data_IF_759110854217
#
_entry.id   IF_759110854217
#
_cell.length_a   1.000
_cell.length_b   1.000
_cell.length_c   1.000
_cell.angle_alpha   90.00
_cell.angle_beta   90.00
_cell.angle_gamma   90.00
#
_symmetry.space_group_name_H-M   'P 1'
#
loop_
_entity.id
_entity.type
_entity.pdbx_description
1 polymer ?
#
# COMPACT_ATOMS: atom_id res chain seq x y z
N UNK A 1 1.11 -15.07 4.34
CA UNK A 1 0.20 -15.61 5.77
C UNK A 1 1.09 -16.59 6.42
N UNK A 2 1.08 -16.77 7.38
CA UNK A 2 1.54 -17.85 8.41
C UNK A 2 0.23 -18.45 8.96
N UNK A 3 0.43 -20.17 9.28
CA UNK A 3 -0.57 -21.18 9.24
C UNK A 3 -0.94 -20.04 10.89
N UNK A 4 -0.56 -20.03 11.92
CA UNK A 4 -0.70 -19.31 13.48
C UNK A 4 -1.39 -18.22 12.77
N UNK A 5 -1.60 -17.07 11.99
CA UNK A 5 -2.31 -16.02 12.13
C UNK A 5 -3.36 -16.44 11.28
N UNK A 6 -3.53 -17.35 10.43
CA UNK A 6 -4.54 -17.71 9.60
C UNK A 6 -5.59 -18.60 10.14
N UNK A 7 -5.43 -19.52 11.16
CA UNK A 7 -6.42 -19.78 12.12
C UNK A 7 -6.71 -18.83 13.10
N UNK A 8 -5.90 -18.03 13.22
CA UNK A 8 -6.70 -16.47 14.18
C UNK A 8 -7.27 -15.66 13.30
N UNK A 9 -6.88 -15.09 12.08
CA UNK A 9 -7.36 -14.55 11.35
C UNK A 9 -9.05 -15.68 10.72
N UNK A 10 -9.17 -16.28 10.93
CA UNK A 10 -10.79 -17.31 10.57
C UNK A 10 -11.46 -16.64 11.90
N UNK A 11 -11.09 -17.29 12.93
CA UNK A 11 -12.28 -16.86 13.68
C UNK A 11 -12.30 -15.55 13.92
N UNK A 12 -11.48 -14.86 13.44
CA UNK A 12 -11.38 -13.52 14.08
C UNK A 12 -12.50 -13.07 12.94
N UNK A 13 -12.45 -13.21 11.73
CA UNK A 13 -13.31 -12.53 10.46
C UNK A 13 -14.43 -12.92 10.22
N UNK A 14 -14.92 -13.97 11.15
CA UNK A 14 -16.24 -14.84 11.16
C UNK A 14 -16.89 -13.61 12.15
N UNK A 15 -16.93 -13.05 12.92
CA UNK A 15 -17.55 -12.21 13.72
C UNK A 15 -17.53 -10.49 13.19
N UNK A 16 -16.02 -10.06 13.04
CA UNK A 16 -15.85 -8.74 12.31
C UNK A 16 -16.17 -8.60 11.43
N UNK A 17 -16.15 -7.49 10.71
CA UNK A 17 -15.90 -7.51 8.93
C UNK A 17 -14.98 -5.99 8.93
N UNK A 18 -14.18 -6.47 7.81
CA UNK A 18 -13.04 -5.95 7.72
C UNK A 18 -12.82 -5.53 5.93
N UNK A 19 -11.76 -4.97 5.59
CA UNK A 19 -11.67 -4.35 4.52
C UNK A 19 -10.08 -4.48 4.31
N UNK A 20 -9.61 -4.52 3.00
CA UNK A 20 -8.08 -4.77 2.72
C UNK A 20 -7.91 -3.61 1.92
N UNK A 21 -7.15 -3.33 2.02
CA UNK A 21 -5.78 -1.47 1.79
C UNK A 21 -4.57 -1.87 1.55
N UNK A 22 -4.26 -2.26 -0.04
CA UNK A 22 -3.17 -1.87 -0.23
C UNK A 22 -2.49 -1.46 -1.42
N UNK A 23 -1.17 -1.25 -1.34
CA UNK A 23 -0.29 -0.46 -2.87
C UNK A 23 -0.38 -1.72 -3.30
N UNK A 24 0.02 -2.87 -3.54
CA UNK A 24 -0.70 -4.47 -5.20
C UNK A 24 -1.83 -3.89 -5.57
N UNK A 25 -1.43 -4.42 -6.46
CA UNK A 25 -2.50 -4.71 -7.62
C UNK A 25 -3.71 -6.14 -6.87
N UNK A 26 -4.31 -6.72 -7.69
CA UNK A 26 -5.45 -7.36 -7.39
C UNK A 26 -4.53 -8.85 -7.64
N UNK A 27 -3.55 -8.93 -8.43
CA UNK A 27 -3.07 -10.23 -9.11
C UNK A 27 -2.26 -10.49 -7.67
N UNK A 28 -0.87 -9.48 -7.53
CA UNK A 28 -0.11 -9.35 -6.48
C UNK A 28 -1.01 -9.66 -4.73
N UNK A 29 -1.90 -8.96 -5.22
CA UNK A 29 -2.89 -9.28 -3.61
C UNK A 29 -3.50 -10.87 -3.31
N UNK A 30 -3.64 -11.67 -4.49
CA UNK A 30 -4.40 -12.94 -4.75
C UNK A 30 -2.79 -13.59 -4.37
N UNK A 31 -1.87 -13.40 -5.00
CA UNK A 31 -0.47 -14.31 -4.35
C UNK A 31 -0.30 -14.64 -2.75
N UNK A 32 -0.55 -13.27 -2.27
CA UNK A 32 -0.03 -12.78 -0.97
C UNK A 32 -0.99 -13.32 -0.42
N UNK A 33 -2.27 -13.62 -0.52
CA UNK A 33 -3.85 -13.39 0.80
C UNK A 33 -4.48 -14.66 -0.02
N UNK A 34 -5.07 -15.84 0.97
CA UNK A 34 -5.57 -16.84 0.35
C UNK A 34 -7.22 -16.45 -0.12
N UNK A 35 -7.74 -17.04 -0.91
CA UNK A 35 -8.97 -16.14 -1.66
C UNK A 35 -10.06 -16.18 -0.63
N UNK A 36 -10.50 -17.22 0.53
CA UNK A 36 -11.45 -16.90 1.49
C UNK A 36 -10.99 -15.76 2.18
N UNK A 37 -10.33 -15.12 2.18
CA UNK A 37 -10.11 -13.89 3.12
C UNK A 37 -10.09 -12.54 2.43
N UNK A 38 -9.82 -12.71 1.08
CA UNK A 38 -10.45 -11.76 -0.25
C UNK A 38 -12.32 -11.76 -0.02
N UNK A 39 -13.11 -12.85 0.04
CA UNK A 39 -14.16 -13.21 -0.32
C UNK A 39 -15.00 -12.63 0.86
N UNK A 40 -14.34 -12.94 1.99
CA UNK A 40 -15.02 -12.34 3.17
C UNK A 40 -14.89 -11.04 3.38
N UNK A 41 -14.00 -10.12 2.77
CA UNK A 41 -13.96 -8.81 3.16
C UNK A 41 -14.82 -8.01 2.32
N UNK A 42 -15.32 -6.78 3.32
CA UNK A 42 -16.07 -5.98 2.87
C UNK A 42 -16.11 -5.44 1.48
N UNK A 43 -15.18 -4.71 1.35
CA UNK A 43 -14.33 -4.69 0.18
C UNK A 43 -13.02 -4.75 -0.06
N UNK A 44 -12.49 -4.88 -1.15
CA UNK A 44 -10.72 -5.24 -1.55
C UNK A 44 -10.16 -3.88 -2.13
N UNK A 45 -9.70 -2.30 -1.47
CA UNK A 45 -9.03 -1.58 -2.11
C UNK A 45 -7.62 -1.47 -2.57
N UNK A 46 -7.06 -2.22 -3.93
CA UNK A 46 -5.94 -2.22 -4.44
C UNK A 46 -5.40 -0.96 -5.47
N UNK A 47 -4.02 -0.85 -5.32
CA UNK A 47 -3.66 0.02 -5.93
C UNK A 47 -3.41 1.64 -4.96
N UNK A 48 -3.43 1.30 -3.63
CA UNK A 48 -3.59 2.62 -3.28
C UNK A 48 -4.64 3.37 -3.03
N UNK A 49 -6.01 2.39 -3.31
CA UNK A 49 -7.20 2.73 -3.18
C UNK A 49 -7.84 3.38 -4.48
N UNK A 50 -6.62 2.81 -5.72
CA UNK A 50 -7.02 3.43 -6.90
C UNK A 50 -8.12 2.51 -7.32
N UNK A 51 -8.11 1.23 -6.89
CA UNK A 51 -9.04 0.24 -7.57
C UNK A 51 -10.14 -0.63 -6.56
N UNK A 52 -11.41 -0.67 -6.72
CA UNK A 52 -11.84 -1.60 -5.59
C UNK A 52 -12.71 -2.68 -5.95
N UNK A 53 -12.37 -3.85 -5.80
CA UNK A 53 -13.27 -4.86 -5.92
C UNK A 53 -14.09 -5.23 -4.74
N UNK A 54 -15.29 -5.96 -5.15
CA UNK A 54 -16.88 -6.49 -4.02
C UNK A 54 -16.63 -7.72 -4.90
N UNK A 55 -17.18 -8.72 -3.81
CA UNK A 55 -17.60 -10.08 -4.61
C UNK A 55 -16.69 -10.45 -5.41
N UNK A 56 -15.42 -10.39 -5.50
CA UNK A 56 -14.88 -10.69 -7.20
C UNK A 56 -15.03 -10.24 -8.41
N UNK A 57 -15.99 -8.92 -8.23
CA UNK A 57 -16.17 -8.02 -9.92
C UNK A 57 -15.56 -6.36 -9.33
N UNK A 58 -14.74 -5.80 -10.01
CA UNK A 58 -14.88 -5.02 -10.42
C UNK A 58 -15.60 -3.76 -10.58
N UNK A 59 -15.33 -2.82 -8.90
CA UNK A 59 -16.59 -1.80 -8.71
C UNK A 59 -16.44 -0.36 -8.99
N UNK A 60 -14.74 0.05 -9.40
CA UNK A 60 -14.04 1.31 -10.15
C UNK A 60 -12.85 0.54 -10.31
N UNK A 61 -11.68 1.24 -11.64
CA UNK A 61 -10.55 1.06 -11.67
C UNK A 61 -10.44 2.97 -12.13
N UNK A 62 -9.82 3.56 -11.56
CA UNK A 62 -9.01 5.10 -11.58
C UNK A 62 -8.08 5.11 -12.59
N UNK A 63 -8.47 5.08 -13.85
CA UNK A 63 -7.13 4.73 -14.56
C UNK A 63 -5.98 6.14 -14.90
N UNK A 64 -4.97 5.76 -14.61
CA UNK A 64 -3.79 6.82 -14.85
C UNK A 64 -2.75 6.54 -16.53
N UNK A 65 -2.65 7.59 -16.54
CA UNK A 65 -1.94 7.86 -17.85
C UNK A 65 -0.72 7.87 -17.64
N UNK A 66 0.42 6.81 -17.72
CA UNK A 66 1.79 7.64 -17.01
C UNK A 66 2.64 8.49 -17.91
N UNK A 67 2.70 9.22 -17.72
CA UNK A 67 3.45 10.24 -18.77
C UNK A 67 4.85 9.91 -19.15
N UNK A 68 4.98 10.21 -20.43
CA UNK A 68 5.98 9.38 -20.86
C UNK A 68 7.44 9.90 -20.47
N UNK A 69 7.39 11.42 -19.80
CA UNK A 69 8.74 11.78 -19.57
C UNK A 69 8.80 11.57 -17.84
N UNK A 70 7.82 11.06 -17.24
CA UNK A 70 7.80 10.42 -16.05
C UNK A 70 8.89 9.19 -16.33
N UNK A 71 8.07 8.55 -17.70
CA UNK A 71 9.02 6.94 -17.79
C UNK A 71 10.34 7.28 -18.10
N UNK A 72 10.84 8.49 -18.56
CA UNK A 72 12.02 8.86 -19.11
C UNK A 72 13.07 9.24 -17.59
N UNK A 73 12.24 9.50 -16.68
CA UNK A 73 12.74 10.12 -15.74
C UNK A 73 13.29 9.03 -14.58
N UNK A 74 12.50 8.13 -14.38
CA UNK A 74 12.49 6.77 -13.72
C UNK A 74 14.03 5.63 -14.62
N UNK A 75 13.65 6.03 -15.89
CA UNK A 75 14.99 5.83 -16.31
C UNK A 75 16.21 5.95 -16.29
N UNK A 76 16.57 7.58 -16.32
CA UNK A 76 17.78 8.28 -15.31
C UNK A 76 17.69 7.91 -14.11
N UNK A 77 17.16 8.10 -13.48
CA UNK A 77 17.08 7.52 -11.94
C UNK A 77 17.89 6.07 -11.92
N UNK A 78 17.30 5.31 -12.22
CA UNK A 78 17.71 3.71 -12.53
C UNK A 78 19.43 3.86 -13.12
N UNK A 79 19.49 4.37 -13.87
CA UNK A 79 20.67 4.50 -14.21
C UNK A 79 22.17 4.96 -13.11
N UNK A 80 21.54 5.84 -12.83
CA UNK A 80 22.08 6.82 -11.95
C UNK A 80 22.43 6.46 -10.37
N UNK A 81 21.32 5.36 -9.67
CA UNK A 81 21.69 5.78 -8.56
C UNK A 81 22.74 4.36 -8.06
N UNK A 82 23.28 4.46 -7.08
CA UNK A 82 24.80 4.15 -6.46
C UNK A 82 24.26 2.41 -5.96
N UNK A 83 22.86 2.25 -5.84
CA UNK A 83 23.24 0.79 -5.49
C UNK A 83 23.52 -0.04 -6.93
N UNK A 84 24.24 -1.07 -7.08
CA UNK A 84 25.06 -1.86 -7.76
C UNK A 84 24.00 -2.96 -8.11
N UNK A 85 23.43 -3.24 -7.90
CA UNK A 85 22.16 -4.91 -8.07
C UNK A 85 20.71 -4.23 -8.60
N UNK A 86 20.52 -5.20 -10.14
CA UNK A 86 19.21 -4.63 -10.66
C UNK A 86 18.91 -6.34 -10.92
N UNK A 87 17.57 -6.45 -9.94
CA UNK A 87 16.69 -7.97 -10.42
C UNK A 87 15.66 -7.67 -11.18
N UNK A 88 15.55 -7.94 -12.89
CA UNK A 88 14.08 -7.90 -13.56
C UNK A 88 12.78 -6.68 -13.69
N UNK A 89 12.25 -6.54 -13.27
CA UNK A 89 11.26 -5.71 -13.85
C UNK A 89 11.75 -4.57 -12.47
N UNK A 90 11.66 -3.39 -13.02
CA UNK A 90 12.09 -1.65 -11.99
C UNK A 90 10.58 -1.26 -12.13
N UNK A 91 10.19 -1.31 -13.14
CA UNK A 91 9.00 -0.04 -13.43
C UNK A 91 7.55 -0.94 -14.08
N UNK A 92 6.71 -1.15 -12.97
CA UNK A 92 5.19 -1.98 -13.08
C UNK A 92 4.18 -0.81 -13.21
N UNK A 93 3.34 -1.01 -14.41
CA UNK A 93 2.37 -0.25 -14.56
C UNK A 93 1.21 -0.80 -14.53
N UNK A 94 0.52 -0.40 -13.15
CA UNK A 94 -0.74 -0.96 -12.80
C UNK A 94 -2.31 -0.85 -12.92
N UNK A 95 -1.85 0.30 -14.36
CA UNK A 95 -3.43 0.49 -14.71
C UNK A 95 -3.71 2.16 -13.85
N UNK A 96 -3.89 2.02 -12.58
CA UNK A 96 -3.84 3.46 -12.16
C UNK A 96 -2.87 3.68 -11.21
N UNK A 97 -1.79 3.18 -11.08
CA UNK A 97 -0.78 3.76 -10.77
C UNK A 97 0.65 3.14 -10.99
N UNK A 98 2.01 3.51 -11.22
CA UNK A 98 2.95 2.86 -11.28
C UNK A 98 3.99 2.87 -9.73
N UNK A 99 4.48 1.56 -10.08
CA UNK A 99 5.34 1.02 -8.69
C UNK A 99 6.76 1.08 -9.63
N UNK A 100 7.62 2.36 -8.80
CA UNK A 100 8.58 1.38 -9.03
C UNK A 100 10.24 1.20 -8.06
N UNK A 101 10.95 0.42 -8.27
CA UNK A 101 12.12 -0.30 -7.43
C UNK A 101 13.44 -0.28 -8.51
N UNK A 102 14.53 0.33 -8.10
CA UNK A 102 16.05 0.57 -8.02
C UNK A 102 16.28 -0.51 -8.17
N UNK A 103 16.19 -2.04 -7.01
CA UNK A 103 16.68 -3.33 -6.85
C UNK A 103 15.83 -4.31 -7.79
N UNK A 104 14.62 -3.89 -8.37
CA UNK A 104 14.00 -4.39 -9.07
C UNK A 104 12.95 -5.48 -8.21
N UNK A 105 12.10 -5.83 -9.17
CA UNK A 105 10.84 -7.04 -8.51
C UNK A 105 10.76 -8.28 -8.30
N UNK A 106 12.20 -8.59 -9.54
CA UNK A 106 12.04 -10.09 -9.53
C UNK A 106 13.60 -10.59 -8.26
N UNK A 107 13.95 -9.47 -7.51
CA UNK A 107 14.78 -9.82 -6.40
C UNK A 107 14.11 -10.83 -5.38
N UNK A 108 15.22 -11.48 -5.09
CA UNK A 108 14.72 -13.20 -3.65
C UNK A 108 14.54 -11.85 -2.34
N UNK A 109 14.24 -12.92 -1.14
CA UNK A 109 14.12 -12.21 -0.08
C UNK A 109 14.96 -11.11 0.37
N UNK A 110 16.10 -11.84 0.18
CA UNK A 110 17.53 -11.40 0.90
C UNK A 110 18.04 -10.45 0.14
N UNK A 111 18.15 -9.97 -1.04
CA UNK A 111 18.13 -9.08 -1.66
C UNK A 111 17.47 -8.20 -1.89
N UNK A 112 16.34 -8.29 -1.45
CA UNK A 112 15.52 -6.87 -0.81
C UNK A 112 15.97 -6.75 0.10
N UNK A 113 16.17 -7.39 1.34
CA UNK A 113 16.65 -6.85 2.54
C UNK A 113 17.67 -6.25 2.78
N UNK A 114 18.70 -6.79 1.97
CA UNK A 114 19.96 -5.88 1.31
C UNK A 114 19.77 -4.57 0.95
N UNK A 115 19.02 -4.55 -0.21
CA UNK A 115 18.48 -3.07 -0.75
C UNK A 115 17.98 -2.17 0.61
N UNK A 116 16.87 -2.84 1.29
CA UNK A 116 16.38 -1.66 2.37
C UNK A 116 17.18 -1.76 3.39
N UNK A 117 18.44 -2.07 3.96
CA UNK A 117 19.18 -1.69 5.32
C UNK A 117 20.23 -0.99 4.32
N UNK A 118 20.62 -1.12 3.05
CA UNK A 118 21.59 -0.20 2.15
C UNK A 118 20.80 1.63 1.73
N UNK A 119 19.17 1.17 1.93
CA UNK A 119 18.21 2.38 1.78
C UNK A 119 18.10 3.27 2.89
N UNK A 120 17.91 2.39 3.89
CA UNK A 120 18.02 3.50 5.18
C UNK A 120 19.32 4.42 5.65
N UNK A 121 20.20 3.74 5.24
CA UNK A 121 21.30 4.91 5.61
C UNK A 121 21.36 5.85 3.93
N UNK A 122 20.81 5.66 2.77
CA UNK A 122 21.29 6.37 1.48
C UNK A 122 20.14 7.33 1.46
N UNK A 123 19.11 6.30 1.74
CA UNK A 123 17.56 7.61 2.05
C UNK A 123 17.62 7.35 0.34
N UNK A 124 17.80 6.97 -0.21
CA UNK A 124 17.49 6.89 -2.06
C UNK A 124 16.46 7.18 -2.02
N UNK A 125 15.48 6.40 -1.90
CA UNK A 125 13.67 6.01 -2.26
C UNK A 125 13.24 7.89 -1.88
N UNK A 126 13.48 7.85 -0.24
CA UNK A 126 13.18 9.48 -0.42
C UNK A 126 13.74 10.64 -1.20
N UNK A 127 14.99 10.14 -1.48
CA UNK A 127 14.94 11.28 -2.56
C UNK A 127 14.42 11.35 -3.52
N UNK A 128 14.41 10.21 -4.18
CA UNK A 128 13.75 10.02 -5.16
C UNK A 128 12.33 10.29 -5.34
N UNK A 129 11.18 9.81 -4.36
CA UNK A 129 9.98 10.29 -4.25
C UNK A 129 10.28 12.03 -4.24
N UNK A 130 10.65 12.91 -3.36
CA UNK A 130 10.91 14.04 -3.72
C UNK A 130 11.12 14.73 -5.18
N UNK A 131 11.87 13.89 -6.02
CA UNK A 131 12.38 14.72 -7.05
C UNK A 131 11.39 14.40 -8.05
N UNK A 132 10.48 13.40 -7.73
CA UNK A 132 9.17 12.99 -8.69
C UNK A 132 8.17 14.29 -8.51
N UNK A 133 7.59 14.15 -7.14
CA UNK A 133 7.00 15.07 -6.83
C UNK A 133 7.31 17.04 -7.43
N UNK A 134 8.57 17.21 -6.97
CA UNK A 134 8.92 18.59 -7.15
C UNK A 134 8.87 18.24 -8.86
N UNK A 135 9.29 17.81 -9.48
CA UNK A 135 9.04 17.66 -11.36
C UNK A 135 7.81 17.79 -11.64
N UNK A 136 6.91 16.98 -10.59
CA UNK A 136 6.03 16.42 -11.37
C UNK A 136 4.38 16.92 -10.34
N UNK A 137 4.42 18.15 -10.17
CA UNK A 137 3.42 18.29 -9.10
C UNK A 137 2.24 18.09 -9.12
N UNK A 138 1.29 17.13 -10.22
CA UNK A 138 0.37 16.83 -10.46
C UNK A 138 0.23 15.41 -10.02
N UNK A 139 1.79 14.58 -9.15
CA UNK A 139 1.67 13.49 -9.04
C UNK A 139 1.92 13.33 -7.80
N UNK A 140 1.77 12.35 -7.07
CA UNK A 140 2.40 11.57 -5.65
C UNK A 140 3.16 10.50 -6.22
N UNK A 141 4.69 10.59 -4.61
CA UNK A 141 5.26 9.37 -4.74
C UNK A 141 5.45 9.44 -3.64
N UNK A 142 5.45 7.69 -3.34
CA UNK A 142 5.49 7.48 -1.92
C UNK A 142 6.07 6.24 -1.60
N UNK A 143 6.79 6.04 -0.43
CA UNK A 143 7.73 4.66 -0.22
C UNK A 143 6.30 3.84 -0.26
N UNK A 144 6.83 2.28 -1.09
CA UNK A 144 6.01 1.32 -0.75
C UNK A 144 6.73 0.20 -0.37
N UNK A 145 6.78 -0.26 0.81
CA UNK A 145 7.18 -1.54 1.42
C UNK A 145 8.57 -1.17 1.69
N UNK A 146 8.93 -2.51 1.27
CA UNK A 146 10.95 -2.52 1.56
C UNK A 146 11.31 -1.87 -0.14
N UNK A 147 11.41 -2.09 -0.62
CA UNK A 147 11.58 -1.84 -1.77
C UNK A 147 11.37 -0.72 -3.18
N UNK A 148 10.10 -0.67 -2.85
CA UNK A 148 9.26 0.27 -3.49
C UNK A 148 9.41 2.04 -3.90
N UNK A 149 8.91 2.61 -4.86
CA UNK A 149 7.96 3.92 -4.73
C UNK A 149 6.90 3.85 -5.36
N UNK A 150 5.91 4.23 -4.77
CA UNK A 150 4.62 3.84 -5.54
C UNK A 150 4.28 5.25 -5.90
N UNK A 151 3.60 6.01 -7.47
CA UNK A 151 3.67 7.43 -8.03
C UNK A 151 2.12 7.09 -8.48
N UNK A 152 1.49 8.07 -8.51
CA UNK A 152 -0.08 8.10 -8.51
C UNK A 152 -0.08 9.41 -8.67
N UNK A 153 -1.75 9.85 -9.12
CA UNK A 153 -2.14 10.91 -9.53
C UNK A 153 -2.00 11.77 -8.07
N UNK A 154 -2.06 13.18 -7.57
CA UNK A 154 -2.12 13.73 -6.45
C UNK A 154 -3.57 13.40 -5.74
N UNK A 155 -3.79 13.32 -4.39
CA UNK A 155 -4.74 13.07 -4.02
C UNK A 155 -5.09 11.72 -4.25
N UNK A 156 -4.55 10.60 -4.73
CA UNK A 156 -5.25 9.48 -4.82
C UNK A 156 -4.39 8.61 -4.11
N UNK A 157 -3.86 8.46 -3.19
CA UNK A 157 -3.42 8.04 -1.96
C UNK A 157 -4.68 6.90 -0.94
N UNK A 158 -3.98 6.42 -0.03
CA UNK A 158 -4.90 5.47 0.75
C UNK A 158 -6.51 6.11 1.30
N UNK A 159 -6.02 7.78 1.52
CA UNK A 159 -7.01 8.53 2.10
C UNK A 159 -8.17 8.26 1.61
N UNK A 160 -8.18 7.86 0.57
CA UNK A 160 -9.33 8.40 -0.35
C UNK A 160 -10.45 6.72 -0.12
N UNK A 161 -9.58 5.64 0.49
CA UNK A 161 -10.40 4.99 0.91
C UNK A 161 -11.66 4.75 2.29
N UNK A 162 -10.76 5.44 3.32
CA UNK A 162 -12.18 6.10 4.09
C UNK A 162 -13.18 6.71 4.15
N UNK A 163 -13.18 7.65 3.16
CA UNK A 163 -14.23 8.96 1.95
C UNK A 163 -14.99 7.73 1.34
N UNK A 164 -14.69 6.40 0.84
CA UNK A 164 -15.36 5.67 -0.16
C UNK A 164 -16.37 4.75 0.66
N UNK A 165 -15.61 4.61 1.80
CA UNK A 165 -16.54 3.54 3.11
C UNK A 165 -17.57 4.57 3.60
N UNK A 166 -17.04 5.92 3.70
CA UNK A 166 -18.37 6.85 4.58
C UNK A 166 -19.29 6.99 3.59
N UNK A 167 -19.29 7.11 2.16
CA UNK A 167 -20.11 7.40 1.43
C UNK A 167 -21.36 6.30 0.98
N UNK A 168 -20.37 4.91 1.22
CA UNK A 168 -21.25 4.12 1.09
C UNK A 168 -22.35 3.35 2.55
N UNK A 169 -21.84 3.77 3.29
CA UNK A 169 -22.18 3.44 5.00
C UNK A 169 -23.31 4.63 5.13
N UNK A 170 -24.83 3.93 5.11
CA UNK A 170 -25.74 4.77 5.90
C UNK A 170 -25.25 4.43 7.74
N UNK A 171 -24.15 4.39 8.49
CA UNK A 171 -24.07 4.24 9.72
C UNK A 171 -22.95 5.38 9.85
N UNK A 172 -22.83 6.11 10.64
CA UNK A 172 -21.72 7.22 11.27
C UNK A 172 -20.06 6.35 11.28
N UNK A 173 -18.93 6.96 11.10
CA UNK A 173 -18.01 6.48 11.19
C UNK A 173 -17.39 6.15 12.15
N UNK A 174 -18.05 6.05 13.53
CA UNK A 174 -17.74 5.83 14.68
C UNK A 174 -16.82 4.80 15.30
N UNK A 175 -16.43 3.73 14.16
CA UNK A 175 -15.81 2.57 14.66
C UNK A 175 -14.95 2.06 13.59
N UNK A 176 -14.14 3.05 12.55
CA UNK A 176 -13.34 2.37 12.20
C UNK A 176 -11.86 2.17 12.87
N UNK A 177 -11.16 1.10 12.56
CA UNK A 177 -9.68 0.71 13.18
C UNK A 177 -8.88 0.59 11.66
N UNK A 178 -7.50 1.48 11.48
CA UNK A 178 -6.81 1.11 10.93
C UNK A 178 -5.59 0.37 11.34
N UNK A 179 -5.16 -0.64 10.63
CA UNK A 179 -3.95 -1.42 11.03
C UNK A 179 -2.75 -0.93 9.89
N UNK A 180 -1.76 -0.36 9.78
CA UNK A 180 -0.65 -0.38 8.72
C UNK A 180 0.53 -0.69 9.31
N UNK A 181 1.45 -1.01 8.44
CA UNK A 181 3.17 -0.64 8.73
C UNK A 181 3.78 0.79 7.86
N UNK A 182 3.27 1.35 7.08
CA UNK A 182 3.78 2.64 6.61
C UNK A 182 3.29 3.59 6.52
N UNK A 183 2.80 3.72 8.35
CA UNK A 183 2.06 5.05 8.84
C UNK A 183 3.37 6.43 8.91
N UNK A 184 4.19 5.98 8.88
CA UNK A 184 5.34 6.95 9.21
C UNK A 184 5.49 8.03 8.22
N UNK A 185 5.58 9.45 8.20
CA UNK A 185 5.87 10.36 7.41
C UNK A 185 6.43 9.70 6.00
N UNK A 186 6.04 10.09 5.05
CA UNK A 186 6.14 9.68 3.34
C UNK A 186 6.04 7.78 3.08
N UNK A 187 5.33 6.98 3.94
CA UNK A 187 5.11 6.01 4.12
C UNK A 187 3.32 5.95 3.16
N UNK A 188 3.38 4.91 2.73
CA UNK A 188 1.93 4.96 1.67
C UNK A 188 0.64 5.16 2.58
N UNK A 189 0.58 4.74 4.05
CA UNK A 189 -0.38 4.17 5.42
C UNK A 189 -0.66 5.90 5.34
N UNK A 190 0.47 6.50 5.43
CA UNK A 190 0.43 7.70 6.58
C UNK A 190 -0.35 8.86 5.99
N UNK A 191 -0.80 8.89 4.74
CA UNK A 191 -2.34 9.74 4.34
C UNK A 191 -3.64 9.37 4.57
N UNK A 192 -3.69 7.65 4.89
CA UNK A 192 -5.05 7.55 5.81
C UNK A 192 -5.27 8.00 7.16
N UNK A 193 -3.36 7.55 8.20
CA UNK A 193 -3.64 7.96 9.35
C UNK A 193 -3.86 9.05 9.88
N UNK A 194 -3.29 9.95 9.39
CA UNK A 194 -3.52 11.66 8.90
C UNK A 194 -4.76 11.73 8.92
N UNK A 195 -5.07 11.52 7.96
CA UNK A 195 -6.73 11.71 8.17
C UNK A 195 -7.50 11.48 8.69
N UNK A 196 -7.09 10.02 9.61
CA UNK A 196 -8.41 9.83 10.18
C UNK A 196 -7.81 10.30 12.00
N UNK A 197 -6.37 10.93 12.37
CA UNK A 197 -6.35 11.82 13.32
C UNK A 197 -7.03 13.09 13.16
N UNK A 198 -6.79 13.63 12.25
CA UNK A 198 -8.01 14.59 11.89
C UNK A 198 -9.28 15.02 11.64
N UNK A 199 -10.30 13.87 11.61
CA UNK A 199 -11.57 13.55 11.68
C UNK A 199 -11.78 13.04 13.12
N UNK A 200 -11.50 12.59 14.04
CA UNK A 200 -11.49 12.10 15.46
C UNK A 200 -12.29 10.97 15.72
N UNK A 201 -12.45 10.60 14.96
CA UNK A 201 -14.02 9.76 14.09
C UNK A 201 -13.20 8.19 14.07
N UNK A 202 -11.84 7.78 13.66
CA UNK A 202 -11.14 6.41 14.06
C UNK A 202 -9.72 6.20 14.38
N UNK A 203 -9.48 5.13 14.99
CA UNK A 203 -8.18 4.76 15.51
C UNK A 203 -7.45 4.32 14.86
N UNK A 204 -6.00 4.23 14.57
CA UNK A 204 -5.13 3.45 13.81
C UNK A 204 -3.93 3.28 14.71
N UNK A 205 -3.39 1.86 14.57
CA UNK A 205 -2.41 1.33 14.81
C UNK A 205 -1.28 0.83 13.94
N UNK A 206 0.04 1.42 14.16
CA UNK A 206 1.36 0.51 13.45
C UNK A 206 1.02 -0.81 14.40
N UNK A 207 1.54 -1.02 13.36
CA UNK A 207 2.02 -2.93 12.63
C UNK A 207 3.90 -3.16 12.39
N UNK A 208 4.37 -3.93 13.17
CA UNK A 208 6.19 -4.47 12.28
C UNK A 208 5.09 -6.05 11.91
N UNK A 209 4.24 -6.18 11.59
CA UNK A 209 4.05 -7.36 11.06
C UNK A 209 3.17 -8.34 11.86
N UNK A 210 2.54 -9.09 11.22
CA UNK A 210 0.91 -9.98 11.77
C UNK A 210 1.06 -10.78 12.36
N UNK A 211 2.68 -10.75 13.68
CA UNK A 211 2.29 -10.83 15.45
C UNK A 211 1.44 -10.19 15.55
N UNK A 212 2.44 -9.03 15.95
CA UNK A 212 1.87 -7.26 16.53
C UNK A 212 0.66 -7.03 15.91
N UNK A 213 0.33 -7.54 14.45
CA UNK A 213 -1.32 -7.39 14.18
C UNK A 213 -2.07 -8.07 15.07
N UNK A 214 -2.15 -9.43 14.93
CA UNK A 214 -2.97 -10.01 15.98
C UNK A 214 -2.88 -9.53 17.25
N UNK A 215 -2.10 -9.34 18.16
CA UNK A 215 -2.17 -8.74 19.04
C UNK A 215 -2.87 -7.70 19.66
N UNK A 216 -3.25 -6.79 18.63
CA UNK A 216 -4.10 -5.76 18.52
C UNK A 216 -5.15 -5.68 18.21
N UNK A 217 -5.42 -7.09 16.91
CA UNK A 217 -6.87 -7.69 17.00
C UNK A 217 -7.45 -8.27 17.85
N UNK A 218 -6.68 -9.32 19.12
CA UNK A 218 -6.91 -9.58 20.39
C UNK A 218 -7.34 -8.66 21.36
N UNK A 219 -6.86 -7.58 21.53
CA UNK A 219 -7.03 -6.13 22.16
C UNK A 219 -8.28 -5.83 21.97
N UNK A 220 -8.47 -5.74 20.79
CA UNK A 220 -9.94 -5.21 20.41
C UNK A 220 -11.24 -5.96 20.24
N UNK A 221 -11.42 -7.10 20.84
CA UNK A 221 -12.22 -7.71 21.18
C UNK A 221 -12.50 -7.92 22.66
N UNK A 222 -13.61 -6.66 22.74
CA UNK A 222 -14.32 -7.20 23.93
C UNK A 222 -15.69 -7.49 24.15
#
# INVERSE_FOLDING_TARGET
MTEEFAKFFDKWSEKNKYYLVTGSDLDKTKEQLPIAYMDRAEAIFTCCGNQMWRDGESIYDNKFKVPRKLNKLLGTIMSNSQYPYRYGNHIEDRGSMVNFSIVGRDCTQEQREKYYEWDKQSLERKIIANAIKEKFPDLDAVIGGQISIDIYPKGMDKSQVLNIIEQERLVPPSEYIFIGDGIENGGNDYPLAELMDNTEICDWYHTKGWKQTKEILESLID
#
